data_IF_565448923102
#
_entry.id   IF_565448923102
#
_cell.length_a   1.000
_cell.length_b   1.000
_cell.length_c   1.000
_cell.angle_alpha   90.00
_cell.angle_beta   90.00
_cell.angle_gamma   90.00
#
_symmetry.space_group_name_H-M   'P 1'
#
loop_
_entity.id
_entity.type
_entity.pdbx_description
1 polymer ?
#
# COMPACT_ATOMS: atom_id res chain seq x y z
N UNK A 1 -18.02 28.52 -5.99
CA UNK A 1 -17.04 28.30 -4.69
C UNK A 1 -15.77 27.29 -4.65
N UNK A 2 -14.74 27.62 -4.36
CA UNK A 2 -14.28 26.56 -4.08
C UNK A 2 -14.40 25.97 -2.95
N UNK A 3 -14.02 24.69 -3.08
CA UNK A 3 -14.12 23.17 -1.79
C UNK A 3 -13.33 23.60 -0.91
N UNK A 4 -13.40 23.19 0.42
CA UNK A 4 -12.74 23.72 1.58
C UNK A 4 -11.63 22.87 1.53
N UNK A 5 -10.43 22.69 1.18
CA UNK A 5 -9.31 21.47 1.47
C UNK A 5 -9.78 21.45 2.76
N UNK A 6 -9.22 19.52 3.53
CA UNK A 6 -9.36 18.99 4.53
C UNK A 6 -8.21 19.09 4.93
N UNK A 7 -8.04 19.61 6.43
CA UNK A 7 -6.60 19.81 6.88
C UNK A 7 -6.06 18.52 7.14
N UNK A 8 -5.17 18.36 7.29
CA UNK A 8 -4.10 17.28 7.67
C UNK A 8 -2.83 17.58 8.65
N UNK A 9 -3.00 16.62 9.48
CA UNK A 9 -1.97 16.45 10.57
C UNK A 9 -0.80 15.57 10.27
N UNK A 10 0.36 15.60 10.05
CA UNK A 10 1.42 14.59 9.34
C UNK A 10 2.13 14.16 11.08
N UNK A 11 2.18 13.14 11.26
CA UNK A 11 3.19 12.17 12.00
C UNK A 11 4.20 11.47 11.21
N UNK A 12 5.23 11.58 11.70
CA UNK A 12 6.52 10.69 11.39
C UNK A 12 7.30 11.62 10.55
N UNK A 13 7.81 12.14 10.26
CA UNK A 13 8.60 13.21 9.36
C UNK A 13 10.09 12.64 9.08
N UNK A 14 10.15 11.02 8.59
CA UNK A 14 11.10 10.26 8.07
C UNK A 14 11.06 10.69 6.20
N UNK A 15 11.88 9.71 6.49
CA UNK A 15 12.27 9.74 4.37
C UNK A 15 10.88 10.21 3.64
N UNK A 16 10.16 8.77 3.53
CA UNK A 16 8.85 8.60 3.01
C UNK A 16 8.16 10.32 3.18
N UNK A 17 8.22 11.15 4.39
CA UNK A 17 7.04 11.99 4.78
C UNK A 17 7.71 12.96 3.50
N UNK A 18 8.89 13.30 2.73
CA UNK A 18 9.04 14.56 2.01
C UNK A 18 8.26 13.77 0.52
N UNK A 19 8.07 12.72 0.08
CA UNK A 19 7.28 12.49 -0.98
C UNK A 19 5.78 12.78 -0.89
N UNK A 20 5.30 12.11 0.07
CA UNK A 20 3.39 12.62 0.67
C UNK A 20 3.42 14.49 0.70
N UNK A 21 4.79 15.10 1.38
CA UNK A 21 4.61 16.48 1.04
C UNK A 21 4.86 17.34 -0.21
N UNK A 22 5.50 16.42 -1.21
CA UNK A 22 5.48 17.06 -1.99
C UNK A 22 4.25 16.60 -3.11
N UNK A 23 3.33 15.96 -2.83
CA UNK A 23 2.57 15.47 -3.49
C UNK A 23 1.23 15.86 -3.21
N UNK A 24 1.19 16.33 -2.35
CA UNK A 24 0.34 16.85 -1.27
C UNK A 24 -0.16 18.29 -1.72
N UNK A 25 0.98 19.48 -2.11
CA UNK A 25 1.03 20.53 -2.36
C UNK A 25 0.06 20.15 -3.77
N UNK A 26 0.20 19.19 -4.74
CA UNK A 26 -0.14 19.41 -5.91
C UNK A 26 -1.93 18.70 -5.88
N UNK A 27 -2.41 18.14 -4.67
CA UNK A 27 -3.91 17.96 -4.41
C UNK A 27 -4.47 19.07 -4.08
N UNK A 28 -5.68 19.20 -4.87
CA UNK A 28 -6.36 20.41 -4.32
C UNK A 28 -7.25 20.44 -3.31
N UNK A 29 -7.28 19.08 -2.68
CA UNK A 29 -8.40 18.74 -1.45
C UNK A 29 -7.46 18.53 -0.21
N UNK A 30 -6.55 19.04 -0.21
CA UNK A 30 -5.51 18.69 1.53
C UNK A 30 -4.57 19.80 1.04
N UNK A 31 -4.75 20.04 3.10
CA UNK A 31 -4.07 21.09 2.87
C UNK A 31 -3.11 20.53 4.52
N UNK A 32 -1.79 20.60 4.52
CA UNK A 32 -1.54 19.92 5.74
C UNK A 32 -1.09 21.53 6.95
N UNK A 33 -1.71 21.40 7.65
CA UNK A 33 -1.89 22.41 8.66
C UNK A 33 -0.42 22.27 10.03
N UNK A 34 0.09 20.73 10.19
CA UNK A 34 0.53 20.20 11.65
C UNK A 34 1.62 19.71 11.25
N UNK A 35 2.69 19.46 11.61
CA UNK A 35 3.46 18.09 11.30
C UNK A 35 4.14 17.89 13.01
N UNK A 36 4.01 16.14 13.34
CA UNK A 36 4.80 16.30 14.45
C UNK A 36 5.58 15.07 14.38
N UNK A 37 6.78 14.70 15.19
CA UNK A 37 7.92 13.55 15.22
C UNK A 37 8.25 13.11 16.63
N UNK A 38 8.29 12.04 16.57
CA UNK A 38 9.31 11.63 18.14
C UNK A 38 10.71 13.05 18.49
N UNK A 39 10.75 13.24 17.49
CA UNK A 39 12.45 13.65 17.58
C UNK A 39 11.99 15.01 16.72
N UNK A 40 11.53 15.79 18.07
CA UNK A 40 11.11 17.91 17.54
C UNK A 40 11.80 18.38 16.16
N UNK A 41 13.44 18.15 16.53
CA UNK A 41 14.58 18.64 15.33
C UNK A 41 14.04 18.03 13.82
N UNK A 42 13.29 17.34 13.31
CA UNK A 42 12.30 16.81 12.45
C UNK A 42 11.40 17.71 11.79
N UNK A 43 10.94 17.77 12.80
CA UNK A 43 8.94 17.89 12.47
C UNK A 43 9.74 19.72 12.33
N UNK A 44 10.54 20.39 13.24
CA UNK A 44 10.99 21.62 12.46
C UNK A 44 11.44 22.01 11.49
N UNK A 45 12.36 20.63 11.56
CA UNK A 45 12.77 20.93 9.76
C UNK A 45 11.83 20.80 8.54
N UNK A 46 10.97 19.67 8.75
CA UNK A 46 10.24 19.77 7.44
C UNK A 46 9.16 20.43 7.46
N UNK A 47 8.62 21.18 8.86
CA UNK A 47 8.09 22.06 8.51
C UNK A 47 8.84 23.72 7.87
N UNK A 48 9.86 23.88 8.26
CA UNK A 48 10.21 24.81 7.18
C UNK A 48 10.56 24.36 5.84
N UNK A 49 11.27 23.03 5.80
CA UNK A 49 11.40 22.88 4.43
C UNK A 49 10.19 23.15 3.34
N UNK A 50 8.39 22.80 3.61
CA UNK A 50 7.01 22.66 3.20
C UNK A 50 6.53 23.89 3.69
N UNK A 51 7.20 24.84 4.43
CA UNK A 51 6.17 25.98 5.23
C UNK A 51 4.86 25.54 5.74
N UNK A 52 5.15 24.24 6.23
CA UNK A 52 3.66 24.28 7.48
C UNK A 52 3.71 24.70 8.65
N UNK A 53 2.25 25.83 8.81
CA UNK A 53 2.54 25.91 9.72
C UNK A 53 2.56 25.78 11.02
N UNK A 54 2.26 24.71 11.12
CA UNK A 54 2.81 23.84 13.02
C UNK A 54 3.83 22.87 13.15
N UNK A 55 4.80 23.26 13.49
CA UNK A 55 5.30 22.01 14.26
C UNK A 55 5.17 21.56 15.50
N UNK A 56 5.12 21.13 15.92
CA UNK A 56 4.28 20.46 17.60
C UNK A 56 5.14 18.88 17.61
N UNK A 57 4.71 18.59 19.03
CA UNK A 57 4.66 17.28 19.96
C UNK A 57 3.48 16.54 19.01
N UNK A 58 3.37 15.51 19.50
CA UNK A 58 2.41 14.13 18.85
C UNK A 58 0.86 14.71 19.83
N UNK A 59 1.00 14.34 21.16
CA UNK A 59 0.15 15.04 21.74
C UNK A 59 -0.55 16.45 21.11
N UNK A 60 -0.08 17.36 21.16
CA UNK A 60 -0.60 18.84 20.43
C UNK A 60 -1.11 18.35 19.18
N UNK A 61 -0.57 17.87 18.11
CA UNK A 61 -1.32 17.53 16.83
C UNK A 61 -2.20 16.73 16.70
N UNK A 62 -2.38 15.85 17.96
CA UNK A 62 -3.94 15.33 18.15
C UNK A 62 -4.72 15.69 18.65
N UNK A 63 -4.46 17.01 19.90
CA UNK A 63 -5.53 17.89 20.35
C UNK A 63 -5.48 18.74 19.73
N UNK A 64 -5.15 19.18 18.04
CA UNK A 64 -5.32 20.20 17.37
C UNK A 64 -6.48 19.96 16.91
N UNK A 65 -7.76 21.05 17.31
CA UNK A 65 -9.16 20.59 16.29
C UNK A 65 -9.55 21.27 15.07
N UNK A 66 -8.49 21.50 14.39
CA UNK A 66 -8.55 21.78 12.51
C UNK A 66 -7.85 20.66 12.11
N UNK A 67 -7.11 19.77 12.80
CA UNK A 67 -6.69 18.61 11.90
C UNK A 67 -7.84 17.63 12.10
N UNK A 68 -8.49 16.88 10.62
CA UNK A 68 -9.85 16.32 10.57
C UNK A 68 -9.24 14.73 10.20
N UNK A 69 -7.67 14.53 9.33
CA UNK A 69 -7.26 13.10 8.97
C UNK A 69 -5.69 13.49 9.77
N UNK A 70 -5.19 11.97 10.33
CA UNK A 70 -3.83 12.68 10.59
C UNK A 70 -3.30 11.43 9.74
N UNK A 71 -2.08 11.94 9.30
CA UNK A 71 -1.40 11.25 8.02
C UNK A 71 -0.40 10.55 8.72
N UNK A 72 -0.22 9.05 9.10
CA UNK A 72 0.69 8.57 10.28
C UNK A 72 1.72 7.56 9.13
N UNK A 73 2.86 8.41 8.84
CA UNK A 73 4.05 7.86 8.58
C UNK A 73 5.49 6.98 9.45
N UNK A 74 5.06 6.92 10.66
CA UNK A 74 6.09 6.18 11.80
C UNK A 74 6.08 5.39 10.78
N UNK A 75 7.09 4.38 11.58
CA UNK A 75 7.78 2.92 11.69
C UNK A 75 5.96 2.35 11.74
N UNK A 76 6.81 0.74 10.80
CA UNK A 76 5.26 -0.42 11.27
C UNK A 76 4.85 -0.80 12.54
N UNK A 77 6.13 -0.33 13.40
CA UNK A 77 5.60 -0.83 14.95
C UNK A 77 4.77 0.33 15.78
N UNK A 78 4.71 1.49 15.12
CA UNK A 78 4.07 2.07 15.60
C UNK A 78 3.03 2.85 15.23
N UNK A 79 2.28 2.29 13.88
CA UNK A 79 1.50 2.48 13.33
C UNK A 79 0.03 2.42 14.20
N UNK A 80 0.18 1.16 14.54
CA UNK A 80 -1.25 0.66 15.50
C UNK A 80 -1.17 2.18 16.74
N UNK A 81 -0.27 2.04 17.42
CA UNK A 81 -0.41 2.97 18.98
C UNK A 81 -0.82 4.69 18.03
N UNK A 82 0.14 5.04 17.36
CA UNK A 82 -0.69 6.32 16.64
C UNK A 82 -1.91 6.62 16.04
N UNK A 83 -2.47 5.49 14.91
CA UNK A 83 -3.35 5.09 14.50
C UNK A 83 -4.71 5.18 15.29
N UNK A 84 -4.46 4.12 16.36
CA UNK A 84 -5.77 4.82 17.95
C UNK A 84 -5.50 5.74 18.23
N UNK A 85 -4.78 6.48 18.89
CA UNK A 85 -4.19 7.40 19.45
C UNK A 85 -5.07 8.25 18.27
N UNK A 86 -4.64 8.72 17.31
CA UNK A 86 -6.03 9.53 16.35
C UNK A 86 -7.42 9.21 16.15
N UNK A 87 -7.89 7.99 16.50
CA UNK A 87 -9.09 7.78 16.55
C UNK A 87 -9.71 7.95 17.58
N UNK A 88 -8.73 7.91 19.03
CA UNK A 88 -9.14 8.05 20.01
C UNK A 88 -9.50 9.64 20.12
N UNK A 89 -8.81 10.28 19.98
CA UNK A 89 -8.51 11.83 19.67
C UNK A 89 -10.07 12.68 18.76
N UNK A 90 -10.44 11.73 17.81
CA UNK A 90 -12.07 12.10 17.35
C UNK A 90 -11.04 12.56 15.74
N UNK A 91 -10.15 11.92 15.33
CA UNK A 91 -9.63 11.85 13.72
C UNK A 91 -9.83 11.36 13.19
N UNK A 92 -9.69 10.96 11.96
CA UNK A 92 -9.84 9.90 10.84
C UNK A 92 -8.44 9.63 10.74
N UNK A 93 -7.88 8.42 10.19
CA UNK A 93 -6.01 8.15 10.00
C UNK A 93 -6.16 7.70 8.75
N UNK A 94 -4.75 7.90 8.15
CA UNK A 94 -4.38 7.40 6.99
C UNK A 94 -3.07 6.75 7.64
N UNK A 95 -2.69 5.34 7.38
CA UNK A 95 -1.41 4.75 7.43
C UNK A 95 -0.54 4.48 6.59
N UNK A 96 0.35 4.40 6.59
CA UNK A 96 1.31 4.15 5.87
C UNK A 96 1.06 2.61 6.02
N UNK A 97 1.97 1.68 4.50
CA UNK A 97 2.43 0.14 4.92
C UNK A 97 3.07 -0.49 5.98
N UNK A 98 2.65 -1.40 6.56
CA UNK A 98 1.86 -2.41 6.15
C UNK A 98 0.44 -1.25 7.32
N UNK A 99 -0.61 -1.69 6.91
CA UNK A 99 -1.84 -1.31 8.25
C UNK A 99 -1.20 -0.94 9.47
N UNK A 100 -1.14 -1.86 9.94
CA UNK A 100 -0.37 -2.91 11.46
C UNK A 100 0.29 -3.91 11.38
N UNK A 101 0.73 -4.03 12.54
CA UNK A 101 2.32 -5.33 12.38
C UNK A 101 1.00 -6.42 12.73
N UNK A 102 0.23 -6.53 13.43
CA UNK A 102 -0.57 -7.92 13.99
C UNK A 102 -2.18 -7.30 12.87
N UNK A 103 -2.45 -8.70 13.12
CA UNK A 103 -4.10 -8.64 12.74
C UNK A 103 -4.83 -8.06 13.77
N UNK A 104 -4.34 -8.25 14.93
CA UNK A 104 -4.97 -7.93 16.29
C UNK A 104 -5.24 -6.23 16.09
N UNK A 105 -4.30 -5.97 16.10
CA UNK A 105 -4.19 -4.27 15.89
C UNK A 105 -4.87 -3.71 14.52
N UNK A 106 -4.73 -4.12 13.85
CA UNK A 106 -5.29 -3.91 12.87
C UNK A 106 -7.10 -3.63 13.15
N UNK A 107 -7.31 -5.12 13.06
CA UNK A 107 -9.08 -4.92 13.38
C UNK A 107 -9.33 -4.31 14.89
N UNK A 108 -8.78 -3.61 15.88
CA UNK A 108 -9.08 -2.86 17.02
C UNK A 108 -9.53 -1.44 15.93
N UNK A 109 -8.41 -1.23 15.38
CA UNK A 109 -8.03 -0.11 14.63
C UNK A 109 -8.97 0.57 13.81
N UNK A 110 -10.21 -0.48 12.56
CA UNK A 110 -11.41 -0.73 12.33
C UNK A 110 -12.37 -0.28 12.65
N UNK A 111 -12.57 -1.64 14.38
CA UNK A 111 -13.41 -1.30 15.35
C UNK A 111 -13.68 0.10 15.96
N UNK A 112 -12.49 0.19 15.98
CA UNK A 112 -12.35 1.92 17.09
C UNK A 112 -12.90 3.12 15.88
N UNK A 113 -12.57 2.87 14.87
CA UNK A 113 -13.09 3.73 13.86
C UNK A 113 -14.96 4.04 13.91
N UNK A 114 -15.16 2.53 13.20
CA UNK A 114 -16.42 2.42 13.29
C UNK A 114 -17.35 2.58 14.38
N UNK A 115 -17.20 2.25 15.61
CA UNK A 115 -17.44 3.07 17.13
C UNK A 115 -17.81 4.67 16.96
N UNK A 116 -16.88 4.81 16.33
CA UNK A 116 -16.51 7.00 16.08
C UNK A 116 -17.43 7.15 15.36
N UNK A 117 -17.43 6.92 14.34
CA UNK A 117 -18.44 7.05 13.08
C UNK A 117 -16.87 7.52 12.27
N UNK A 118 -15.18 7.12 12.33
CA UNK A 118 -14.08 7.53 11.62
C UNK A 118 -13.92 7.13 10.53
N UNK A 119 -13.10 7.05 10.14
CA UNK A 119 -12.26 6.10 9.23
C UNK A 119 -10.98 6.13 9.07
N UNK A 120 -10.92 4.96 8.41
CA UNK A 120 -9.14 4.40 8.38
C UNK A 120 -9.02 4.20 6.80
N UNK A 121 -8.05 4.78 6.81
CA UNK A 121 -7.34 4.52 5.30
C UNK A 121 -6.04 3.92 6.09
N UNK A 122 -5.55 3.07 4.46
CA UNK A 122 -4.06 2.64 4.45
C UNK A 122 -3.20 3.01 2.79
N UNK A 123 -2.62 2.95 2.75
CA UNK A 123 -1.17 2.72 2.21
C UNK A 123 -0.99 1.50 1.60
N UNK A 124 -0.73 0.94 0.31
CA UNK A 124 -0.14 1.78 -0.68
C UNK A 124 -1.45 2.17 -1.25
N UNK A 125 -1.68 3.49 -2.17
CA UNK A 125 -2.81 3.96 -2.84
C UNK A 125 -1.88 3.62 -4.58
N UNK A 126 -0.62 3.51 -4.80
CA UNK A 126 -0.09 3.57 -6.04
C UNK A 126 -0.96 2.45 -6.90
N UNK A 127 -2.51 1.61 -6.50
CA UNK A 127 -3.09 0.99 -7.58
C UNK A 127 -4.21 2.35 -7.74
N UNK A 128 -4.31 3.64 -7.12
CA UNK A 128 -5.17 4.44 -7.67
C UNK A 128 -4.82 5.31 -8.98
N UNK A 129 -2.99 4.98 -9.20
CA UNK A 129 -2.55 5.43 -10.69
C UNK A 129 -2.99 4.92 -11.96
N UNK A 130 -2.70 5.85 -12.89
CA UNK A 130 -3.14 5.41 -14.53
C UNK A 130 -2.84 4.18 -14.61
N UNK A 131 -1.97 3.54 -14.26
CA UNK A 131 -0.92 2.21 -15.09
C UNK A 131 -2.24 0.86 -13.96
N UNK A 132 -2.85 1.14 -12.79
CA UNK A 132 -3.13 0.08 -12.68
C UNK A 132 -4.84 0.21 -13.06
N UNK A 133 -5.12 1.59 -13.32
CA UNK A 133 -6.50 2.00 -13.48
C UNK A 133 -6.55 1.36 -14.55
N UNK A 134 -5.85 1.58 -15.63
CA UNK A 134 -5.72 1.25 -17.11
C UNK A 134 -5.88 -0.47 -16.61
N UNK A 135 -5.34 -1.27 -16.59
CA UNK A 135 -5.46 -2.51 -16.13
C UNK A 135 -6.86 -2.53 -15.81
N UNK A 136 -7.22 -2.37 -14.65
CA UNK A 136 -8.81 -2.28 -13.94
C UNK A 136 -9.80 -2.02 -15.09
N UNK A 137 -9.96 -1.41 -15.77
CA UNK A 137 -10.64 -0.87 -17.02
C UNK A 137 -10.75 -1.86 -18.07
N UNK A 138 -9.88 -2.18 -18.43
CA UNK A 138 -9.83 -3.63 -19.63
C UNK A 138 -10.05 -4.68 -18.95
N UNK A 139 -9.77 -5.00 -17.86
CA UNK A 139 -10.51 -6.34 -17.29
C UNK A 139 -12.70 -5.98 -17.14
N UNK A 140 -12.59 -4.76 -16.74
CA UNK A 140 -14.02 -4.25 -16.22
C UNK A 140 -14.72 -4.20 -17.59
N UNK A 141 -14.30 -4.16 -18.79
CA UNK A 141 -14.32 -3.94 -20.08
C UNK A 141 -14.63 -5.24 -20.90
N UNK A 142 -14.00 -6.01 -20.66
CA UNK A 142 -13.46 -7.63 -20.91
C UNK A 142 -13.01 -7.93 -22.23
N UNK A 143 -11.84 -6.92 -22.19
CA UNK A 143 -10.70 -6.91 -23.19
C UNK A 143 -10.08 -8.13 -22.97
N UNK A 144 -10.04 -9.16 -22.04
CA UNK A 144 -9.03 -10.56 -21.70
C UNK A 144 -10.17 -11.36 -21.48
N UNK A 145 -11.75 -10.86 -21.58
CA UNK A 145 -12.52 -12.05 -21.52
C UNK A 145 -12.81 -11.96 -20.02
N UNK A 146 -12.91 -13.34 -19.41
CA UNK A 146 -13.18 -14.15 -17.56
C UNK A 146 -11.92 -13.86 -17.53
N UNK A 147 -11.28 -13.16 -15.93
CA UNK A 147 -10.00 -13.39 -15.65
C UNK A 147 -10.16 -14.95 -15.01
N UNK A 148 -8.69 -15.52 -15.17
CA UNK A 148 -9.16 -17.31 -14.71
C UNK A 148 -7.85 -17.30 -14.13
N UNK A 149 -6.39 -16.76 -13.96
CA UNK A 149 -5.34 -16.53 -13.23
C UNK A 149 -4.81 -15.56 -12.77
N UNK A 150 -3.45 -15.48 -11.81
CA UNK A 150 -2.55 -14.48 -12.44
C UNK A 150 -1.29 -14.94 -11.59
N UNK A 151 -0.36 -14.10 -12.18
CA UNK A 151 0.88 -14.23 -11.32
C UNK A 151 1.45 -13.05 -11.04
N UNK A 152 2.29 -12.98 -9.73
CA UNK A 152 2.65 -11.77 -9.31
C UNK A 152 4.25 -12.31 -8.35
N UNK A 153 5.40 -11.34 -9.11
CA UNK A 153 6.92 -11.87 -8.76
C UNK A 153 7.43 -10.49 -8.05
N UNK A 154 7.66 -10.33 -6.91
CA UNK A 154 8.37 -9.70 -6.15
C UNK A 154 10.19 -10.39 -5.78
N UNK A 155 11.19 -9.79 -6.79
CA UNK A 155 12.20 -10.53 -6.64
C UNK A 155 13.10 -9.90 -6.43
N UNK A 156 14.04 -9.65 -5.36
CA UNK A 156 15.80 -8.89 -5.32
C UNK A 156 16.44 -9.60 -4.14
N UNK A 157 17.45 -9.26 -4.23
CA UNK A 157 18.43 -9.48 -3.44
C UNK A 157 18.87 -8.76 -1.98
N UNK A 158 17.59 -8.45 -1.09
CA UNK A 158 17.52 -7.58 0.14
C UNK A 158 17.90 -6.15 -0.28
N UNK A 159 17.96 -5.74 0.81
CA UNK A 159 17.74 -3.93 1.21
C UNK A 159 19.68 -3.94 1.70
N UNK A 160 20.63 -4.62 2.27
CA UNK A 160 21.38 -4.45 2.78
C UNK A 160 22.83 -3.78 1.75
N UNK A 161 22.43 -3.80 0.94
CA UNK A 161 23.79 -2.92 -0.46
C UNK A 161 23.20 -1.58 -0.49
N UNK A 162 22.17 -1.00 -0.57
CA UNK A 162 21.91 0.57 -0.78
C UNK A 162 21.29 0.81 0.73
N UNK A 163 20.49 0.34 1.50
CA UNK A 163 19.77 1.67 2.45
C UNK A 163 20.78 1.40 3.72
N UNK A 164 21.06 2.34 4.55
CA UNK A 164 21.66 3.46 5.22
C UNK A 164 21.77 1.87 6.97
N UNK A 165 20.38 2.05 7.14
CA UNK A 165 20.02 1.04 8.01
C UNK A 165 19.10 -0.03 7.98
N UNK A 166 19.31 -0.94 7.10
CA UNK A 166 18.47 -2.08 6.79
C UNK A 166 17.71 -3.09 7.70
N UNK A 167 17.93 -3.26 9.16
CA UNK A 167 17.85 -3.79 10.08
C UNK A 167 16.60 -4.60 10.11
N UNK A 168 15.62 -3.44 10.21
CA UNK A 168 14.01 -3.60 10.29
C UNK A 168 13.55 -4.92 9.65
N UNK A 169 13.97 -4.29 8.42
CA UNK A 169 13.74 -5.42 6.99
C UNK A 169 13.92 -6.78 7.15
N UNK A 170 14.40 -7.11 8.40
CA UNK A 170 14.67 -8.56 8.59
C UNK A 170 13.82 -8.64 9.81
N UNK A 171 13.36 -8.00 10.63
CA UNK A 171 12.88 -8.16 11.85
C UNK A 171 11.38 -8.89 11.32
N UNK A 172 10.52 -8.99 12.86
CA UNK A 172 9.19 -8.85 12.76
C UNK A 172 8.17 -8.15 12.36
N UNK A 173 7.21 -8.19 11.40
CA UNK A 173 6.65 -7.00 10.71
C UNK A 173 7.29 -6.56 8.99
N UNK A 174 8.46 -7.48 8.98
CA UNK A 174 9.48 -6.91 7.97
C UNK A 174 9.39 -7.95 7.13
N UNK A 175 10.54 -8.49 6.21
CA UNK A 175 10.62 -9.27 5.21
C UNK A 175 10.01 -8.99 4.06
N UNK A 176 9.84 -9.24 2.92
CA UNK A 176 9.33 -9.51 1.52
C UNK A 176 7.99 -9.20 1.37
N UNK A 177 7.16 -10.32 2.17
CA UNK A 177 6.14 -10.16 2.43
C UNK A 177 5.57 -9.00 3.30
N UNK A 178 5.85 -8.75 4.16
CA UNK A 178 5.37 -7.56 4.63
C UNK A 178 5.89 -5.88 4.23
N UNK A 179 7.04 -5.75 3.31
CA UNK A 179 7.84 -4.78 3.01
C UNK A 179 6.88 -4.61 1.68
N UNK A 180 6.87 -5.43 0.72
CA UNK A 180 6.47 -5.43 -0.93
C UNK A 180 5.01 -6.12 -1.12
N UNK A 181 4.87 -7.52 -0.49
CA UNK A 181 3.33 -8.14 -0.47
C UNK A 181 2.06 -6.80 -0.60
N UNK A 182 1.97 -5.95 0.32
CA UNK A 182 0.97 -4.43 0.43
C UNK A 182 0.89 -4.18 -1.17
N UNK A 183 1.80 -3.88 -1.86
CA UNK A 183 1.12 -2.94 -3.49
C UNK A 183 0.89 -4.52 -4.34
N UNK A 184 1.54 -5.21 -4.27
CA UNK A 184 1.24 -6.76 -5.16
C UNK A 184 0.12 -7.10 -4.57
N UNK A 185 -0.49 -7.30 -3.14
CA UNK A 185 -1.62 -8.01 -2.88
C UNK A 185 -2.77 -7.09 -3.30
N UNK A 186 -2.48 -5.70 -2.89
CA UNK A 186 -3.56 -4.80 -2.99
C UNK A 186 -3.92 -4.78 -4.63
N UNK A 187 -2.71 -4.93 -5.56
CA UNK A 187 -3.05 -4.83 -6.82
C UNK A 187 -3.86 -5.46 -7.27
N UNK A 188 -3.50 -6.88 -7.13
CA UNK A 188 -4.41 -8.47 -7.54
C UNK A 188 -5.58 -8.36 -7.19
N UNK A 189 -5.95 -7.45 -5.67
CA UNK A 189 -7.51 -7.38 -5.16
C UNK A 189 -8.24 -6.67 -6.03
N UNK A 190 -7.62 -5.22 -6.35
CA UNK A 190 -8.14 -3.98 -7.27
C UNK A 190 -8.35 -4.72 -8.61
N UNK A 191 -7.41 -5.59 -9.11
CA UNK A 191 -7.89 -6.36 -10.69
C UNK A 191 -8.94 -7.81 -10.49
N UNK A 192 -8.53 -8.53 -9.36
CA UNK A 192 -9.54 -9.74 -9.36
C UNK A 192 -10.51 -9.86 -8.14
N UNK A 193 -10.59 -8.87 -7.28
CA UNK A 193 -11.26 -9.00 -6.07
C UNK A 193 -10.41 -9.49 -4.76
N UNK A 194 -11.27 -9.76 -3.80
CA UNK A 194 -11.15 -9.93 -2.58
C UNK A 194 -10.59 -11.70 -2.54
N UNK A 195 -9.46 -11.94 -1.93
CA UNK A 195 -8.64 -13.38 -1.79
C UNK A 195 -9.71 -14.20 -0.65
N UNK A 196 -9.85 -15.21 -1.23
CA UNK A 196 -10.49 -16.21 -0.15
C UNK A 196 -9.84 -16.76 0.98
N UNK A 197 -8.97 -17.47 0.06
CA UNK A 197 -7.99 -18.45 1.24
C UNK A 197 -6.49 -18.66 0.06
N UNK A 198 -5.52 -18.95 0.82
CA UNK A 198 -4.02 -18.83 0.90
C UNK A 198 -3.41 -20.28 1.11
N UNK A 199 -2.57 -20.81 0.72
CA UNK A 199 -1.51 -21.82 1.33
C UNK A 199 -0.19 -21.05 0.52
N UNK A 200 1.13 -21.56 0.89
CA UNK A 200 2.03 -21.52 0.64
C UNK A 200 3.50 -22.30 1.35
N UNK A 201 4.85 -21.65 1.77
CA UNK A 201 5.90 -22.13 1.80
C UNK A 201 6.60 -20.83 2.12
N UNK A 202 7.44 -20.55 3.08
CA UNK A 202 7.83 -19.17 3.37
C UNK A 202 9.08 -20.22 4.86
N UNK A 203 10.49 -19.28 3.94
CA UNK A 203 11.69 -19.88 5.01
C UNK A 203 12.18 -18.45 4.80
N UNK A 204 13.53 -18.76 6.02
CA UNK A 204 14.88 -17.57 6.42
C UNK A 204 15.53 -18.64 5.18
N UNK A 205 16.52 -17.95 4.58
CA UNK A 205 17.44 -18.80 3.93
C UNK A 205 18.57 -18.36 4.70
N UNK A 206 19.24 -17.15 4.57
CA UNK A 206 20.15 -16.50 5.65
C UNK A 206 20.15 -16.68 7.00
N UNK A 207 19.88 -17.16 7.76
CA UNK A 207 20.00 -16.74 9.60
C UNK A 207 20.99 -15.02 9.78
N UNK A 208 21.79 -14.66 9.31
CA UNK A 208 22.23 -13.71 8.92
C UNK A 208 22.77 -12.86 7.54
N UNK A 209 22.77 -11.58 7.55
CA UNK A 209 23.01 -10.61 6.45
C UNK A 209 23.90 -9.85 7.04
N UNK A 210 25.08 -9.65 5.70
CA UNK A 210 25.89 -8.38 5.82
C UNK A 210 25.65 -7.32 5.72
N UNK A 211 25.55 -6.16 6.23
CA UNK A 211 25.31 -4.81 5.23
C UNK A 211 26.75 -4.27 4.30
N UNK A 212 26.34 -3.87 2.96
CA UNK A 212 27.63 -3.44 2.71
C UNK A 212 26.86 -2.23 1.93
N UNK A 213 26.53 -1.41 2.31
CA UNK A 213 25.94 0.05 2.47
C UNK A 213 26.50 0.87 3.54
N UNK A 214 26.70 1.79 3.25
CA UNK A 214 26.87 3.18 3.98
C UNK A 214 26.17 3.63 4.77
N UNK A 215 26.21 3.73 6.25
CA UNK A 215 27.98 4.06 7.08
C UNK A 215 28.10 2.87 8.07
N UNK A 216 26.99 1.38 7.82
CA UNK A 216 27.17 0.52 8.28
C UNK A 216 28.14 -0.86 8.22
N UNK A 217 28.75 -0.61 6.61
CA UNK A 217 29.47 -1.65 5.80
C UNK A 217 30.26 -2.54 6.81
N UNK A 218 29.92 -3.48 6.51
CA UNK A 218 30.65 -4.87 7.66
C UNK A 218 29.73 -5.47 8.44
N UNK A 219 28.59 -4.48 8.92
CA UNK A 219 27.88 -5.17 10.44
C UNK A 219 26.86 -5.95 10.00
N UNK A 220 26.61 -6.92 11.33
CA UNK A 220 25.91 -8.07 10.42
C UNK A 220 24.16 -8.16 11.00
N UNK A 221 23.61 -8.46 9.85
CA UNK A 221 21.56 -8.55 10.59
C UNK A 221 21.31 -9.58 10.88
N UNK A 222 20.74 -9.91 12.40
CA UNK A 222 20.33 -11.28 12.62
C UNK A 222 19.06 -11.08 11.63
N UNK A 223 18.75 -12.12 11.23
CA UNK A 223 17.22 -12.02 9.99
C UNK A 223 16.54 -13.02 11.11
N UNK A 224 15.24 -12.74 11.61
CA UNK A 224 13.81 -12.77 12.63
C UNK A 224 12.54 -13.00 11.75
N UNK A 225 12.45 -13.17 10.81
CA UNK A 225 11.15 -12.88 9.33
C UNK A 225 11.71 -13.66 8.10
N UNK A 226 10.69 -14.38 7.54
CA UNK A 226 11.12 -15.24 6.53
C UNK A 226 11.49 -14.30 5.09
N UNK A 227 12.50 -14.73 4.39
CA UNK A 227 12.89 -14.09 3.31
C UNK A 227 12.86 -14.31 1.93
N UNK A 228 12.03 -15.38 1.97
CA UNK A 228 11.33 -16.04 0.81
C UNK A 228 9.77 -16.30 0.96
N UNK A 229 9.00 -16.52 0.79
CA UNK A 229 7.58 -16.54 0.33
C UNK A 229 6.99 -16.80 -0.81
N UNK A 230 6.81 -18.00 -1.04
CA UNK A 230 6.05 -18.58 -2.07
C UNK A 230 4.46 -19.00 -2.00
N UNK A 231 3.44 -18.60 -3.03
CA UNK A 231 2.63 -19.04 -2.51
C UNK A 231 1.25 -19.36 -3.48
N UNK A 232 0.56 -19.76 -3.46
CA UNK A 232 -1.29 -19.63 -4.17
C UNK A 232 -2.53 -19.33 -3.39
N UNK A 233 -2.93 -17.75 -4.04
CA UNK A 233 -4.15 -17.37 -3.51
C UNK A 233 -5.05 -17.71 -4.21
N UNK A 234 -6.98 -18.23 -3.69
CA UNK A 234 -8.11 -18.62 -4.41
C UNK A 234 -8.80 -16.83 -4.24
N UNK A 235 -8.98 -16.40 -5.27
CA UNK A 235 -9.91 -15.05 -5.24
C UNK A 235 -11.38 -15.67 -5.05
N UNK A 236 -12.41 -14.96 -4.22
CA UNK A 236 -13.77 -15.22 -4.27
C UNK A 236 -14.92 -14.91 -5.80
N UNK A 237 -13.75 -14.41 -6.88
CA UNK A 237 -14.27 -14.09 -8.44
C UNK A 237 -14.29 -16.17 -9.06
N UNK A 238 -13.53 -16.85 -8.16
CA UNK A 238 -12.93 -18.05 -8.71
C UNK A 238 -11.19 -17.96 -9.63
N UNK A 239 -11.02 -16.64 -9.67
CA UNK A 239 -9.46 -16.60 -10.43
C UNK A 239 -8.40 -17.57 -9.12
N UNK A 240 -7.39 -18.32 -9.99
CA UNK A 240 -6.45 -18.93 -8.91
C UNK A 240 -5.27 -17.97 -9.40
N UNK A 241 -4.29 -17.40 -8.07
CA UNK A 241 -3.29 -16.62 -8.34
C UNK A 241 -1.95 -17.09 -7.78
N UNK A 242 -0.56 -17.07 -8.00
CA UNK A 242 0.60 -17.34 -7.33
C UNK A 242 1.39 -16.27 -6.96
N UNK A 243 1.69 -16.01 -6.01
CA UNK A 243 2.70 -14.70 -5.15
C UNK A 243 4.00 -15.54 -5.12
N UNK A 244 5.10 -14.46 -5.41
CA UNK A 244 6.14 -14.91 -4.84
C UNK A 244 6.48 -13.55 -4.20
N UNK A 245 7.43 -13.59 -3.25
CA UNK A 245 8.07 -12.18 -2.62
C UNK A 245 9.51 -13.17 -2.29
N UNK A 246 10.59 -12.08 -2.50
CA UNK A 246 11.89 -12.66 -1.74
C UNK A 246 12.83 -12.19 -1.63
N UNK A 247 13.74 -11.81 -0.89
CA UNK A 247 14.41 -10.91 -0.47
C UNK A 247 16.10 -11.79 -1.01
N UNK A 248 16.00 -13.03 -1.61
CA UNK A 248 17.35 -14.02 -1.80
C UNK A 248 17.74 -13.75 -3.52
N UNK A 249 16.75 -13.85 -3.73
CA UNK A 249 17.25 -13.98 -5.59
C UNK A 249 17.89 -12.81 -6.21
N UNK A 250 18.97 -12.88 -6.71
CA UNK A 250 19.93 -11.87 -7.40
C UNK A 250 19.47 -11.40 -8.86
N UNK A 251 18.67 -12.42 -9.67
CA UNK A 251 17.83 -11.92 -10.42
C UNK A 251 17.06 -12.82 -11.21
N UNK A 252 15.93 -12.43 -11.64
CA UNK A 252 14.68 -13.11 -12.37
C UNK A 252 14.21 -12.12 -13.56
N UNK A 253 13.80 -13.32 -14.29
CA UNK A 253 13.34 -13.21 -15.51
C UNK A 253 11.60 -13.26 -15.83
N UNK A 254 11.12 -12.71 -14.35
CA UNK A 254 9.86 -12.59 -14.63
C UNK A 254 8.62 -11.50 -14.51
N UNK A 255 7.66 -11.85 -14.95
CA UNK A 255 6.68 -9.85 -15.00
C UNK A 255 6.41 -9.76 -13.46
N UNK A 256 6.49 -8.76 -13.63
CA UNK A 256 5.85 -8.05 -12.01
C UNK A 256 4.28 -8.59 -11.41
N UNK A 257 3.64 -8.37 -12.60
CA UNK A 257 2.00 -9.02 -12.34
C UNK A 257 1.88 -9.77 -13.78
N UNK A 258 1.16 -10.76 -14.08
CA UNK A 258 0.35 -10.83 -15.26
C UNK A 258 -1.11 -11.48 -14.73
N UNK A 259 -2.20 -10.90 -15.53
CA UNK A 259 -3.52 -11.64 -15.14
C UNK A 259 -3.66 -12.38 -16.44
N UNK A 260 -4.44 -13.74 -16.49
CA UNK A 260 -4.64 -14.28 -17.74
C UNK A 260 -5.93 -14.15 -17.87
N UNK A 261 -6.95 -13.98 -18.56
CA UNK A 261 -8.06 -14.73 -18.94
C UNK A 261 -8.48 -15.60 -19.91
N UNK A 262 -9.67 -15.75 -20.22
CA UNK A 262 -10.29 -16.60 -21.14
C UNK A 262 -10.13 -16.25 -22.63
N UNK A 263 -9.72 -14.74 -22.99
CA UNK A 263 -9.91 -14.43 -24.30
C UNK A 263 -8.31 -13.75 -24.19
N UNK A 264 -7.53 -13.35 -23.69
CA UNK A 264 -6.29 -12.60 -23.62
C UNK A 264 -5.56 -12.48 -22.28
N UNK A 265 -4.03 -12.07 -22.12
CA UNK A 265 -3.34 -11.71 -21.04
C UNK A 265 -3.36 -10.28 -21.17
N UNK A 266 -2.76 -9.72 -19.61
CA UNK A 266 -2.87 -8.49 -19.23
C UNK A 266 -1.26 -8.63 -18.52
N UNK A 267 -0.08 -7.78 -19.10
CA UNK A 267 0.96 -7.51 -18.63
C UNK A 267 0.64 -6.26 -17.41
N UNK A 268 0.48 -6.22 -16.20
CA UNK A 268 0.60 -5.13 -15.66
C UNK A 268 1.93 -4.68 -15.44
N UNK A 269 2.04 -3.01 -14.43
CA UNK A 269 3.02 -2.61 -14.46
C UNK A 269 3.42 -3.05 -12.99
N UNK A 270 4.67 -2.05 -12.46
CA UNK A 270 5.14 -2.44 -11.32
C UNK A 270 4.26 -2.00 -10.25
N UNK A 271 3.63 -2.77 -9.33
CA UNK A 271 2.21 -2.02 -8.45
C UNK A 271 2.82 -0.77 -7.69
N UNK A 272 4.12 -0.59 -7.41
CA UNK A 272 4.86 0.19 -6.64
C UNK A 272 4.72 1.21 -6.96
N UNK A 273 4.51 1.54 -8.45
CA UNK A 273 4.39 2.87 -9.09
C UNK A 273 3.03 3.06 -9.79
N UNK A 274 2.99 4.17 -10.61
CA UNK A 274 1.64 4.78 -10.57
C UNK A 274 1.56 4.46 -12.27
N UNK A 275 2.53 4.71 -13.05
CA UNK A 275 2.06 4.76 -14.47
C UNK A 275 2.19 3.20 -15.03
N UNK A 276 2.69 3.35 -16.14
CA UNK A 276 3.17 1.91 -16.86
C UNK A 276 4.29 1.45 -17.04
N UNK A 277 4.83 0.74 -18.82
CA UNK A 277 3.52 0.46 -19.40
C UNK A 277 2.44 -1.01 -18.80
N UNK A 278 1.32 -0.49 -19.95
CA UNK A 278 0.18 -1.61 -19.83
C UNK A 278 0.13 -2.24 -20.87
N UNK A 279 0.46 -3.52 -21.08
CA UNK A 279 0.59 -4.40 -22.20
C UNK A 279 -0.73 -5.64 -22.57
N UNK A 280 -1.17 -5.74 -23.55
CA UNK A 280 -2.16 -6.84 -23.90
C UNK A 280 -1.43 -7.43 -25.05
N UNK A 281 -2.11 -9.17 -24.48
CA UNK A 281 -2.01 -9.98 -25.81
C UNK A 281 -3.71 -10.77 -25.67
N UNK A 282 -4.11 -10.67 -26.60
CA UNK A 282 -5.73 -11.34 -27.14
C UNK A 282 -5.56 -12.55 -27.84
N UNK A 283 -6.34 -12.95 -27.83
CA UNK A 283 -6.46 -14.49 -28.80
C UNK A 283 -5.82 -14.75 -29.96
N UNK A 284 -5.22 -14.71 -30.56
CA UNK A 284 -4.92 -15.01 -31.87
C UNK A 284 -3.97 -14.21 -31.87
N UNK A 285 -3.91 -12.59 -31.49
CA UNK A 285 -2.27 -11.77 -31.57
C UNK A 285 -1.08 -12.45 -31.66
N UNK A 286 -0.32 -12.50 -32.23
CA UNK A 286 1.22 -13.57 -32.11
C UNK A 286 2.11 -12.45 -31.00
N UNK A 287 2.04 -11.29 -30.81
CA UNK A 287 2.98 -10.02 -30.22
C UNK A 287 1.95 -9.44 -28.84
N UNK A 288 2.27 -8.83 -27.94
CA UNK A 288 2.04 -7.72 -26.97
C UNK A 288 1.90 -6.75 -28.04
N UNK A 289 0.62 -6.11 -27.17
CA UNK A 289 0.91 -4.33 -27.68
C UNK A 289 0.57 -3.53 -26.54
N UNK A 290 1.30 -2.53 -26.36
CA UNK A 290 1.24 -1.54 -25.34
C UNK A 290 -0.21 -0.74 -25.39
N UNK A 291 -1.08 -0.44 -24.26
CA UNK A 291 -2.28 0.07 -24.24
C UNK A 291 -1.89 1.31 -23.67
N UNK A 292 -2.69 2.88 -24.25
CA UNK A 292 -2.19 3.87 -23.59
C UNK A 292 -2.81 4.05 -22.36
N UNK A 293 -2.54 4.74 -21.35
CA UNK A 293 -3.06 5.13 -19.97
C UNK A 293 -4.25 5.73 -19.72
N UNK A 294 -5.29 5.21 -19.76
CA UNK A 294 -6.27 5.46 -19.60
C UNK A 294 -7.18 6.77 -18.82
N UNK A 295 -6.43 6.67 -17.71
CA UNK A 295 -6.34 7.16 -16.26
C UNK A 295 -5.06 8.32 -16.33
N UNK A 296 -5.28 9.50 -14.90
CA UNK A 296 -4.25 10.32 -14.69
C UNK A 296 -3.35 9.61 -13.65
N UNK A 297 -2.34 10.79 -13.29
CA UNK A 297 -1.51 10.16 -11.95
C UNK A 297 -0.67 9.12 -12.85
N UNK A 298 0.59 9.23 -13.81
CA UNK A 298 0.60 8.56 -14.21
C UNK A 298 2.19 8.63 -13.84
N UNK A 299 2.70 9.52 -12.85
CA UNK A 299 3.91 9.83 -11.78
C UNK A 299 3.69 9.94 -10.77
N UNK A 300 4.53 9.94 -9.72
CA UNK A 300 4.96 9.84 -8.16
C UNK A 300 3.52 10.82 -7.85
N UNK A 301 2.41 9.99 -6.98
CA UNK A 301 1.49 10.37 -6.93
C UNK A 301 1.29 10.17 -5.41
N UNK A 302 1.87 9.18 -4.59
CA UNK A 302 1.57 9.19 -3.03
C UNK A 302 1.19 9.94 -2.28
N UNK A 303 -0.27 10.19 -1.11
CA UNK A 303 -1.14 10.81 -0.85
C UNK A 303 -2.81 10.61 -1.88
N UNK A 304 -2.75 10.38 -2.84
CA UNK A 304 -3.73 9.91 -3.58
C UNK A 304 -4.98 9.52 -2.46
N UNK A 305 -4.59 8.34 -1.98
CA UNK A 305 -5.47 7.72 -0.91
C UNK A 305 -5.63 8.90 0.29
N UNK A 306 -4.97 9.59 0.61
CA UNK A 306 -5.68 10.72 1.67
C UNK A 306 -6.03 11.34 1.02
N UNK A 307 -6.27 12.05 -0.48
CA UNK A 307 -7.02 13.17 -0.67
C UNK A 307 -8.30 11.85 -1.51
N UNK A 308 -8.38 10.95 -2.09
CA UNK A 308 -9.72 10.14 -1.71
C UNK A 308 -10.45 9.94 -0.89
N UNK A 309 -9.44 10.11 0.48
CA UNK A 309 -10.60 9.76 1.63
C UNK A 309 -11.15 11.26 2.25
N UNK A 310 -10.24 12.37 1.74
CA UNK A 310 -10.81 13.49 2.32
C UNK A 310 -12.02 14.21 1.23
N UNK A 311 -11.97 13.64 -0.30
CA UNK A 311 -13.32 13.76 -0.53
C UNK A 311 -14.53 12.93 -0.08
N UNK A 312 -14.05 11.57 -0.11
CA UNK A 312 -15.26 10.73 0.53
C UNK A 312 -15.80 11.08 2.51
N UNK A 313 -15.20 11.56 2.78
CA UNK A 313 -15.35 12.40 3.97
C UNK A 313 -17.02 13.22 3.95
N UNK A 314 -16.47 14.37 2.74
CA UNK A 314 -17.13 15.48 2.32
C UNK A 314 -18.37 14.85 1.87
N UNK A 315 -18.46 14.46 0.57
CA UNK A 315 -19.39 12.87 -0.22
C UNK A 315 -20.27 11.93 0.62
N UNK A 316 -19.83 11.79 1.31
CA UNK A 316 -19.95 10.75 2.09
C UNK A 316 -19.53 8.91 1.83
N UNK A 317 -19.32 9.13 0.01
CA UNK A 317 -19.16 7.94 -0.32
C UNK A 317 -18.15 7.20 0.36
N UNK A 318 -17.83 5.43 -0.07
CA UNK A 318 -16.59 4.92 0.32
C UNK A 318 -15.01 5.83 -0.08
N UNK A 319 -14.20 5.56 0.38
CA UNK A 319 -13.09 6.08 -0.07
C UNK A 319 -12.31 4.80 -0.44
N UNK A 320 -11.78 4.75 -1.70
CA UNK A 320 -10.89 3.30 -2.37
C UNK A 320 -9.60 2.67 -1.57
N UNK A 321 -9.04 3.72 -0.93
CA UNK A 321 -7.48 3.47 -0.18
C UNK A 321 -8.07 2.73 1.63
N UNK A 322 -9.20 1.95 1.76
CA UNK A 322 -9.92 2.03 2.81
C UNK A 322 -9.09 0.61 3.81
N UNK A 323 -9.66 1.18 5.09
CA UNK A 323 -8.81 0.57 5.90
C UNK A 323 -9.38 -1.35 5.79
N UNK A 324 -10.22 -1.18 5.20
CA UNK A 324 -10.75 -2.79 5.28
C UNK A 324 -10.23 -3.66 3.89
N UNK A 325 -9.99 -2.55 3.25
CA UNK A 325 -8.63 -2.86 2.06
C UNK A 325 -7.62 -3.16 2.61
N UNK A 326 -6.75 -2.71 3.14
CA UNK A 326 -5.43 -2.46 3.87
C UNK A 326 -5.17 -3.75 5.10
N UNK A 327 -6.31 -3.96 5.49
CA UNK A 327 -6.57 -5.53 6.35
C UNK A 327 -6.62 -6.52 6.06
N UNK A 328 -7.34 -6.24 4.62
CA UNK A 328 -7.58 -7.77 4.05
C UNK A 328 -6.32 -8.41 3.91
N UNK A 329 -5.88 -7.62 2.72
CA UNK A 329 -4.13 -7.29 2.67
C UNK A 329 -3.26 -7.34 3.72
N UNK A 330 -3.40 -7.32 4.99
CA UNK A 330 -2.75 -7.71 6.13
C UNK A 330 -2.85 -9.28 6.66
N UNK A 331 -4.02 -9.07 6.70
CA UNK A 331 -4.65 -10.94 6.91
C UNK A 331 -4.05 -11.53 5.89
N UNK A 332 -4.14 -11.78 4.36
CA UNK A 332 -3.64 -12.17 3.39
C UNK A 332 -1.93 -12.39 3.65
N UNK A 333 -1.27 -11.75 4.16
CA UNK A 333 -0.11 -11.36 4.31
C UNK A 333 0.59 -12.50 5.49
N UNK A 334 -0.40 -12.51 6.55
CA UNK A 334 -0.07 -12.92 7.48
C UNK A 334 -0.64 -14.34 7.35
N UNK A 335 -1.89 -15.06 6.46
CA UNK A 335 -2.58 -16.44 6.14
C UNK A 335 -1.20 -16.81 5.13
N UNK A 336 -0.24 -16.28 4.58
CA UNK A 336 0.68 -17.06 3.49
C UNK A 336 2.22 -17.65 4.70
N UNK A 337 2.19 -16.85 6.13
CA UNK A 337 3.14 -17.84 7.54
C UNK A 337 2.17 -18.45 7.98
N UNK A 338 0.70 -18.42 7.98
CA UNK A 338 0.57 -19.50 8.88
C UNK A 338 -0.22 -20.56 8.19
N UNK A 339 0.08 -20.74 6.81
CA UNK A 339 -0.37 -21.44 5.68
C UNK A 339 1.28 -22.25 5.70
N UNK A 340 2.58 -21.59 5.38
CA UNK A 340 3.23 -22.31 5.54
C UNK A 340 3.60 -22.94 7.11
N UNK A 341 3.46 -22.51 8.35
CA UNK A 341 3.55 -23.59 9.22
C UNK A 341 2.97 -24.06 9.63
N UNK A 342 1.15 -24.45 9.40
CA UNK A 342 0.17 -25.34 9.65
C UNK A 342 0.02 -26.44 7.98
N UNK A 343 0.65 -26.15 6.89
CA UNK A 343 1.11 -27.26 5.97
C UNK A 343 -0.56 -27.83 5.19
N UNK A 344 -1.19 -26.04 5.52
CA UNK A 344 -2.47 -26.77 4.95
C UNK A 344 -3.09 -24.88 4.32
N UNK A 345 -4.11 -25.09 3.39
CA UNK A 345 -4.67 -23.89 2.56
C UNK A 345 -5.30 -23.23 4.53
N UNK A 346 -5.27 -21.91 4.23
CA UNK A 346 -6.11 -20.87 5.44
C UNK A 346 -6.82 -20.00 4.90
N UNK A 347 -8.25 -20.08 5.31
CA UNK A 347 -9.09 -18.95 4.56
C UNK A 347 -8.94 -17.67 5.49
N UNK A 348 -9.28 -17.11 4.40
CA UNK A 348 -9.31 -15.53 5.36
C UNK A 348 -10.44 -15.43 6.39
N UNK A 349 -10.27 -14.63 7.34
CA UNK A 349 -11.16 -14.06 8.34
C UNK A 349 -11.76 -12.57 7.92
N UNK A 350 -10.67 -12.02 7.28
CA UNK A 350 -11.19 -10.62 6.45
C UNK A 350 -12.21 -11.16 5.39
N UNK A 351 -12.99 -10.06 4.90
CA UNK A 351 -13.40 -9.51 3.88
C UNK A 351 -13.53 -7.76 3.71
N UNK A 352 -13.12 -7.36 2.17
CA UNK A 352 -13.14 -6.42 1.77
C UNK A 352 -13.98 -6.25 0.57
N UNK A 353 -14.70 -5.39 0.07
CA UNK A 353 -15.37 -5.33 -1.15
C UNK A 353 -13.85 -4.18 -2.09
N UNK A 354 -14.21 -5.27 -3.73
CA UNK A 354 -13.15 -4.53 -4.82
C UNK A 354 -13.19 -3.17 -4.74
N UNK A 355 -12.47 -2.40 -4.63
CA UNK A 355 -12.85 -0.71 -4.78
C UNK A 355 -13.15 -0.04 -5.66
N UNK A 356 -13.83 1.26 -5.94
CA UNK A 356 -14.70 1.72 -7.43
C UNK A 356 -13.62 2.16 -7.81
N UNK A 357 -13.36 1.88 -9.37
CA UNK A 357 -12.70 2.83 -9.82
C UNK A 357 -12.40 4.08 -9.97
N UNK A 358 -11.34 4.67 -10.58
CA UNK A 358 -11.29 5.69 -10.60
C UNK A 358 -12.14 6.29 -11.74
N UNK A 359 -13.14 7.37 -11.88
CA UNK A 359 -13.28 7.94 -13.17
C UNK A 359 -12.11 8.13 -13.95
N UNK A 360 -12.77 8.43 -15.60
CA UNK A 360 -11.24 8.66 -16.70
C UNK A 360 -11.63 10.64 -16.85
N UNK A 361 -10.58 10.58 -17.12
CA UNK A 361 -10.79 12.32 -17.67
C UNK A 361 -10.99 13.21 -16.50
N UNK A 362 -10.10 12.63 -14.84
CA UNK A 362 -9.81 13.45 -13.83
C UNK A 362 -8.65 14.40 -14.26
N UNK A 363 -8.23 15.73 -14.27
CA UNK A 363 -7.12 16.42 -13.94
C UNK A 363 -6.62 15.66 -12.95
N UNK A 364 -4.61 16.13 -13.27
CA UNK A 364 -4.05 15.75 -12.22
C UNK A 364 -4.53 16.88 -11.02
N UNK A 365 -4.11 17.07 -9.49
CA UNK A 365 -4.52 17.11 -8.77
C UNK A 365 -5.80 17.13 -8.18
N UNK A 366 -7.09 16.93 -8.89
CA UNK A 366 -8.57 16.56 -8.59
C UNK A 366 -8.95 15.21 -8.42
N UNK A 367 -9.88 14.76 -7.64
CA UNK A 367 -10.29 13.63 -7.13
C UNK A 367 -11.86 13.50 -7.51
N UNK A 368 -12.54 12.70 -7.49
CA UNK A 368 -14.48 12.59 -7.27
C UNK A 368 -14.89 13.35 -5.99
N UNK A 369 -15.88 13.43 -5.99
CA UNK A 369 -16.32 14.01 -4.63
C UNK A 369 -17.39 12.28 -4.90
#
# INVERSE_FOLDING_TARGET
MSIPKTKIGLIGCGTISKVYLEVSRTLEDLDVVACADLIPERAKAKAAEFHIPKACGVQDLLKDPEVQIVLNLTIPKAHAEVGLAALESGKSVYNEKPLTVSREDGRRMLETARSRGLRVGGAPDTFLGGGIQTCRKLIDDGWIGEPVAATAFMTGHGHESWHPDPDFYYQPGGGPMFDMGPYYLTALVVLLGPIRRVTGSARITFPERTITSQPRRGAKIQVNTPTHVAGVMDFASGAVGTVITSFDVWAAQLPRIEVYGSEGSLSVPDPNGFGGPVRIRRAGAAEWSEVPLTHAYAKQSRGLGVADMACALRSGRPHRASGELAYHVLDAMHAFHDASREGRHVELASACARPAPLPMGLREGALDE
#
